data_IF_211734435427
#
_entry.id   IF_211734435427
#
_cell.length_a   1.000
_cell.length_b   1.000
_cell.length_c   1.000
_cell.angle_alpha   90.00
_cell.angle_beta   90.00
_cell.angle_gamma   90.00
#
_symmetry.space_group_name_H-M   'P 1'
#
loop_
_entity.id
_entity.type
_entity.pdbx_description
1 polymer ?
#
# COMPACT_ATOMS: atom_id res chain seq x y z
N UNK A 1 -10.79 36.39 -11.48
CA UNK A 1 -10.19 35.36 -11.55
C UNK A 1 -11.24 34.46 -11.20
N UNK A 2 -11.94 35.18 -9.73
CA UNK A 2 -13.30 34.01 -9.27
C UNK A 2 -14.08 34.24 -9.63
N UNK A 3 -14.67 34.97 -11.03
CA UNK A 3 -15.78 34.76 -11.88
C UNK A 3 -15.71 33.37 -12.89
N UNK A 4 -14.38 33.49 -13.92
CA UNK A 4 -13.82 32.63 -14.32
C UNK A 4 -13.75 31.25 -13.56
N UNK A 5 -13.82 31.05 -12.04
CA UNK A 5 -13.99 29.76 -11.73
C UNK A 5 -15.73 29.37 -11.48
N UNK A 6 -16.09 30.43 -11.42
CA UNK A 6 -17.41 30.37 -11.53
C UNK A 6 -18.49 29.41 -12.67
N UNK A 7 -17.71 29.74 -13.52
CA UNK A 7 -17.98 29.35 -14.91
C UNK A 7 -18.00 27.95 -15.08
N UNK A 8 -16.86 27.51 -14.27
CA UNK A 8 -15.72 26.12 -14.60
C UNK A 8 -16.67 25.16 -13.75
N UNK A 9 -17.20 25.63 -12.42
CA UNK A 9 -18.17 24.69 -11.59
C UNK A 9 -19.44 23.82 -12.65
N UNK A 10 -20.30 24.71 -13.39
CA UNK A 10 -21.37 23.79 -14.11
C UNK A 10 -20.87 22.83 -14.74
N UNK A 11 -19.84 22.82 -15.37
CA UNK A 11 -19.41 21.70 -16.53
C UNK A 11 -18.72 20.47 -15.54
N UNK A 12 -18.47 20.74 -14.37
CA UNK A 12 -17.86 19.72 -13.55
C UNK A 12 -19.05 18.76 -12.96
N UNK A 13 -20.19 19.91 -12.76
CA UNK A 13 -21.63 19.28 -12.09
C UNK A 13 -22.37 18.44 -13.14
N UNK A 14 -22.02 18.78 -14.79
CA UNK A 14 -22.41 18.04 -15.99
C UNK A 14 -21.88 16.30 -15.89
N UNK A 15 -20.43 16.69 -15.76
CA UNK A 15 -19.57 15.14 -15.99
C UNK A 15 -20.40 14.10 -14.91
N UNK A 16 -21.16 14.01 -13.86
CA UNK A 16 -21.59 13.34 -13.74
C UNK A 16 -21.23 11.96 -12.99
N UNK A 17 -20.75 12.16 -11.44
CA UNK A 17 -20.84 10.97 -10.67
C UNK A 17 -21.46 11.36 -9.48
N UNK A 18 -22.79 10.92 -9.11
CA UNK A 18 -23.58 11.22 -7.95
C UNK A 18 -22.87 10.65 -6.69
N UNK A 19 -21.56 9.95 -6.74
CA UNK A 19 -20.99 9.91 -5.68
C UNK A 19 -19.90 11.38 -4.99
N UNK A 20 -19.73 11.91 -6.51
CA UNK A 20 -18.61 12.97 -5.95
C UNK A 20 -19.73 14.45 -5.51
N UNK A 21 -20.58 14.51 -5.98
CA UNK A 21 -21.91 15.50 -4.97
C UNK A 21 -21.92 15.37 -3.51
N UNK A 22 -22.16 13.79 -3.63
CA UNK A 22 -22.41 13.31 -1.61
C UNK A 22 -20.44 13.48 -1.54
N UNK A 23 -19.33 13.65 -1.79
CA UNK A 23 -18.29 13.89 -1.54
C UNK A 23 -17.84 15.35 -0.87
N UNK A 24 -18.58 16.37 -1.94
CA UNK A 24 -18.58 17.66 -1.64
C UNK A 24 -19.44 18.23 -0.80
N UNK A 25 -20.77 17.82 -0.44
CA UNK A 25 -21.99 17.43 0.64
C UNK A 25 -21.13 17.44 2.16
N UNK A 26 -20.57 16.14 2.23
CA UNK A 26 -19.17 15.75 3.12
C UNK A 26 -18.54 16.53 3.25
N UNK A 27 -17.98 17.44 2.88
CA UNK A 27 -16.38 18.22 2.97
C UNK A 27 -16.95 19.76 2.81
N UNK A 28 -18.23 19.90 2.60
CA UNK A 28 -19.15 21.10 3.43
C UNK A 28 -19.32 21.22 4.40
N UNK A 29 -19.99 20.13 4.96
CA UNK A 29 -21.03 20.08 6.08
C UNK A 29 -19.79 19.71 7.32
N UNK A 30 -18.30 18.98 7.00
CA UNK A 30 -17.44 18.44 7.42
C UNK A 30 -16.16 19.74 7.48
N UNK A 31 -16.65 20.59 7.68
CA UNK A 31 -15.57 22.09 7.53
C UNK A 31 -15.12 22.24 9.22
N UNK A 32 -15.04 21.10 9.91
CA UNK A 32 -14.74 20.97 11.21
C UNK A 32 -13.26 20.12 11.92
N UNK A 33 -12.29 20.13 10.57
CA UNK A 33 -11.00 19.54 10.58
C UNK A 33 -10.65 20.59 11.30
N UNK A 34 -9.93 21.29 12.58
CA UNK A 34 -9.50 21.25 13.41
C UNK A 34 -8.10 20.52 13.58
N UNK A 35 -7.16 20.76 12.92
CA UNK A 35 -5.87 19.81 12.42
C UNK A 35 -5.12 19.51 13.57
N UNK A 36 -5.44 20.70 14.84
CA UNK A 36 -5.11 20.70 16.28
C UNK A 36 -5.76 19.51 16.84
N UNK A 37 -6.69 18.87 16.70
CA UNK A 37 -7.06 17.84 17.61
C UNK A 37 -6.45 16.55 17.11
N UNK A 38 -5.64 16.59 15.97
CA UNK A 38 -4.91 14.81 15.48
C UNK A 38 -3.65 14.88 15.97
N UNK A 39 -3.17 15.96 16.45
CA UNK A 39 -1.98 16.21 17.08
C UNK A 39 -1.79 16.60 18.58
N UNK A 40 -2.67 16.30 19.05
CA UNK A 40 -2.71 16.65 20.45
C UNK A 40 -3.00 15.11 21.36
N UNK A 41 -3.86 14.21 20.31
CA UNK A 41 -3.90 12.87 20.75
C UNK A 41 -2.72 12.27 21.52
N UNK A 42 -2.20 11.76 22.78
CA UNK A 42 -0.95 10.47 22.54
C UNK A 42 -1.39 9.61 21.82
N UNK A 43 -2.58 8.71 22.11
CA UNK A 43 -2.39 7.76 20.66
C UNK A 43 -2.41 7.88 19.62
N UNK A 44 -2.58 9.20 18.97
CA UNK A 44 -1.84 9.28 17.55
C UNK A 44 -0.57 9.11 17.83
N UNK A 45 -0.02 9.52 18.65
CA UNK A 45 1.58 9.57 18.23
C UNK A 45 2.66 8.51 18.64
N UNK A 46 1.72 7.85 19.63
CA UNK A 46 1.71 6.05 19.85
C UNK A 46 2.04 5.41 18.33
N UNK A 47 0.31 5.44 17.63
CA UNK A 47 0.25 4.80 16.17
C UNK A 47 1.52 5.47 15.46
N UNK A 48 1.87 6.22 14.97
CA UNK A 48 2.91 7.18 14.17
C UNK A 48 3.85 6.38 15.23
N UNK A 49 4.08 6.29 16.26
CA UNK A 49 5.65 5.56 16.55
C UNK A 49 5.60 4.26 16.21
N UNK A 50 4.65 3.53 16.44
CA UNK A 50 4.32 2.61 16.10
C UNK A 50 4.87 1.87 14.45
N UNK A 51 4.01 2.57 13.90
CA UNK A 51 4.13 2.52 12.28
C UNK A 51 5.65 2.66 11.92
N UNK A 52 6.08 3.72 12.23
CA UNK A 52 7.65 4.63 12.19
C UNK A 52 8.68 3.19 12.34
N UNK A 53 8.76 2.25 13.92
CA UNK A 53 9.85 1.74 14.45
C UNK A 53 8.65 0.42 13.99
N UNK A 54 7.78 0.23 14.33
CA UNK A 54 7.52 -1.54 13.77
C UNK A 54 7.75 -1.76 12.31
N UNK A 55 6.39 -0.92 11.52
CA UNK A 55 6.37 -1.29 10.50
C UNK A 55 7.75 -1.10 9.57
N UNK A 56 8.36 0.48 9.90
CA UNK A 56 9.74 1.08 9.05
C UNK A 56 10.91 0.18 9.33
N UNK A 57 11.39 0.84 10.36
CA UNK A 57 12.59 0.49 10.63
C UNK A 57 13.04 -0.82 11.18
N UNK A 58 12.75 -1.28 12.01
CA UNK A 58 13.01 -2.78 11.88
C UNK A 58 13.15 -3.41 10.49
N UNK A 59 12.04 -3.43 10.00
CA UNK A 59 12.08 -3.98 8.63
C UNK A 59 13.12 -3.87 7.47
N UNK A 60 13.92 -2.30 7.69
CA UNK A 60 15.09 -2.31 7.16
C UNK A 60 15.87 -2.49 7.81
N UNK A 61 16.24 -2.55 8.72
CA UNK A 61 17.07 -3.29 9.09
C UNK A 61 17.52 -4.76 8.98
N UNK A 62 16.37 -5.03 9.38
CA UNK A 62 16.08 -7.05 8.18
C UNK A 62 16.70 -7.03 7.35
N UNK A 63 15.89 -6.21 6.34
CA UNK A 63 16.37 -6.42 5.24
C UNK A 63 18.07 -6.36 4.76
N UNK A 64 18.53 -4.98 5.33
CA UNK A 64 20.14 -4.60 5.08
C UNK A 64 20.97 -5.09 6.02
N UNK A 65 20.27 -6.24 6.57
CA UNK A 65 21.17 -7.77 6.97
C UNK A 65 20.95 -8.44 6.43
N UNK A 66 19.98 -8.42 5.90
CA UNK A 66 19.57 -10.35 5.09
C UNK A 66 20.91 -9.58 3.76
N UNK A 67 20.49 -8.47 3.07
CA UNK A 67 21.63 -8.03 2.10
C UNK A 67 22.86 -8.58 2.27
N UNK A 68 23.37 -7.87 3.72
CA UNK A 68 24.80 -8.52 4.13
C UNK A 68 25.13 -10.15 3.87
N UNK A 69 24.25 -11.04 4.53
CA UNK A 69 24.65 -12.18 4.52
C UNK A 69 24.76 -12.50 3.26
N UNK A 70 23.46 -12.57 3.30
CA UNK A 70 23.00 -13.53 1.48
C UNK A 70 23.06 -12.79 0.06
N UNK A 71 23.02 -11.49 -0.02
CA UNK A 71 23.32 -10.32 -0.99
C UNK A 71 21.98 -9.97 -1.89
N UNK A 72 21.81 -8.81 -2.07
CA UNK A 72 20.73 -8.37 -2.49
C UNK A 72 19.51 -9.09 -3.69
N UNK A 73 20.18 -9.55 -4.29
CA UNK A 73 19.55 -10.37 -5.02
C UNK A 73 18.61 -11.72 -4.70
N UNK A 74 19.26 -12.33 -3.57
CA UNK A 74 18.78 -13.39 -2.86
C UNK A 74 17.46 -12.73 -1.83
N UNK A 75 18.17 -12.00 -1.09
CA UNK A 75 17.03 -11.15 -0.02
C UNK A 75 15.90 -10.59 -0.43
N UNK A 76 15.87 -9.82 -1.92
CA UNK A 76 14.98 -8.99 -2.41
C UNK A 76 13.81 -10.83 -3.05
N UNK A 77 14.06 -11.48 -2.94
CA UNK A 77 13.03 -12.65 -3.23
C UNK A 77 12.01 -13.07 -2.44
N UNK A 78 12.84 -12.68 -1.04
CA UNK A 78 11.99 -13.18 0.12
C UNK A 78 10.86 -11.62 0.32
N UNK A 79 10.87 -10.80 -0.16
CA UNK A 79 9.95 -9.70 -0.52
C UNK A 79 8.63 -10.07 -0.75
N UNK A 80 9.01 -11.22 -1.89
CA UNK A 80 7.46 -11.58 -2.49
C UNK A 80 7.27 -12.45 -1.65
N UNK A 81 7.40 -12.69 -0.62
CA UNK A 81 6.78 -13.65 0.65
C UNK A 81 5.90 -12.60 1.43
N UNK A 82 6.06 -10.96 1.41
CA UNK A 82 5.23 -10.17 1.80
C UNK A 82 4.02 -9.67 2.02
N UNK A 83 3.28 -10.01 0.79
CA UNK A 83 2.23 -9.91 0.36
C UNK A 83 1.26 -10.98 1.04
N UNK A 84 1.88 -12.48 1.26
CA UNK A 84 1.48 -13.71 1.96
C UNK A 84 1.26 -13.95 3.51
N UNK A 85 2.32 -13.07 3.78
CA UNK A 85 2.41 -12.92 4.74
C UNK A 85 1.71 -12.08 5.99
N UNK A 86 1.55 -10.87 4.98
CA UNK A 86 0.30 -9.74 5.68
C UNK A 86 -1.00 -9.58 5.24
N UNK A 87 -0.97 -10.74 4.39
CA UNK A 87 -2.47 -11.58 4.90
C UNK A 87 -2.90 -12.47 5.07
N UNK A 88 -2.16 -13.05 5.48
CA UNK A 88 -2.32 -14.45 7.00
C UNK A 88 -2.90 -13.53 8.30
N UNK A 89 -1.80 -12.48 8.44
CA UNK A 89 -1.72 -11.67 9.66
C UNK A 89 -2.94 -10.48 9.47
N UNK A 90 -3.52 -9.96 8.56
CA UNK A 90 -4.28 -9.23 8.57
C UNK A 90 -6.05 -10.18 9.05
N UNK A 91 -5.86 -11.04 8.44
CA UNK A 91 -7.12 -12.28 8.64
C UNK A 91 -6.74 -12.76 9.86
N UNK A 92 -5.67 -13.15 10.45
CA UNK A 92 -5.41 -13.50 12.12
C UNK A 92 -5.54 -11.96 12.96
N UNK A 93 -5.10 -10.70 12.71
CA UNK A 93 -5.45 -9.92 13.21
C UNK A 93 -6.36 -9.06 13.69
N UNK A 94 -7.33 -9.08 12.39
CA UNK A 94 -8.55 -8.16 12.49
C UNK A 94 -9.53 -8.95 11.88
N UNK A 95 -9.67 -10.55 11.75
CA UNK A 95 -10.75 -11.09 11.72
C UNK A 95 -11.61 -11.01 10.35
N UNK A 96 -10.86 -9.98 9.24
CA UNK A 96 -11.53 -10.03 8.53
C UNK A 96 -11.73 -11.15 7.36
N UNK A 97 -13.41 -11.67 7.11
CA UNK A 97 -13.96 -12.29 6.49
C UNK A 97 -13.59 -11.92 4.95
N UNK A 98 -12.65 -13.05 4.67
CA UNK A 98 -12.13 -12.99 3.25
C UNK A 98 -13.74 -13.20 2.12
N UNK A 99 -13.08 -11.79 1.49
CA UNK A 99 -14.21 -11.59 0.46
C UNK A 99 -13.71 -12.03 -0.80
N UNK A 100 -14.81 -11.95 -1.15
CA UNK A 100 -14.02 -12.91 -3.06
C UNK A 100 -13.08 -12.02 -3.80
N UNK A 101 -13.29 -10.58 -4.08
CA UNK A 101 -12.79 -9.57 -4.25
C UNK A 101 -11.44 -9.68 -3.13
N UNK A 102 -11.00 -10.30 -2.48
CA UNK A 102 -9.76 -9.96 -1.67
C UNK A 102 -8.51 -10.94 -2.08
N UNK A 103 -9.78 -12.14 -2.67
CA UNK A 103 -8.79 -13.54 -2.64
C UNK A 103 -8.42 -13.65 -4.18
N UNK A 104 -9.39 -12.83 -4.69
CA UNK A 104 -8.61 -12.60 -6.30
C UNK A 104 -7.51 -11.60 -6.27
N UNK A 105 -7.74 -10.75 -5.45
CA UNK A 105 -6.20 -9.55 -5.10
C UNK A 105 -4.66 -10.96 -4.88
N UNK A 106 -5.26 -11.17 -3.90
CA UNK A 106 -4.01 -12.18 -3.76
C UNK A 106 -4.06 -13.34 -4.76
N UNK A 107 -4.76 -13.62 -5.89
CA UNK A 107 -4.54 -15.31 -6.03
C UNK A 107 -3.87 -14.28 -7.70
N UNK A 108 -3.89 -12.89 -8.06
CA UNK A 108 -3.38 -12.54 -8.64
C UNK A 108 -1.62 -11.49 -8.51
N UNK A 109 -1.58 -11.27 -6.97
CA UNK A 109 -0.15 -11.07 -6.49
C UNK A 109 0.57 -12.33 -6.60
N UNK A 110 -0.05 -13.50 -6.27
CA UNK A 110 0.21 -14.52 -6.42
C UNK A 110 1.30 -15.02 -7.58
N UNK A 111 0.18 -14.62 -8.50
CA UNK A 111 0.52 -14.84 -9.91
C UNK A 111 2.25 -13.70 -10.45
N UNK A 112 1.62 -12.60 -10.19
CA UNK A 112 2.32 -12.03 -10.62
C UNK A 112 4.42 -12.82 -10.06
N UNK A 113 4.09 -12.86 -8.64
CA UNK A 113 5.64 -13.25 -8.11
C UNK A 113 6.05 -14.72 -8.99
N UNK A 114 5.09 -15.50 -9.35
CA UNK A 114 5.41 -16.76 -9.53
C UNK A 114 6.01 -16.76 -11.27
N UNK A 115 5.74 -15.50 -11.92
CA UNK A 115 5.72 -15.12 -13.19
C UNK A 115 7.29 -14.28 -13.09
N UNK A 116 7.55 -13.24 -12.18
CA UNK A 116 8.92 -12.73 -11.76
C UNK A 116 10.34 -14.07 -11.20
N UNK A 117 9.44 -14.84 -10.81
CA UNK A 117 10.40 -15.94 -9.87
C UNK A 117 11.09 -16.74 -11.15
N UNK A 118 10.14 -17.07 -12.05
CA UNK A 118 10.52 -17.99 -13.06
C UNK A 118 11.42 -17.30 -14.39
N UNK A 119 11.40 -16.06 -14.03
CA UNK A 119 11.90 -15.45 -15.17
C UNK A 119 13.57 -14.95 -14.59
N UNK A 120 13.22 -14.56 -13.50
CA UNK A 120 14.75 -14.24 -12.76
C UNK A 120 15.56 -15.70 -12.79
N UNK A 121 15.07 -17.28 -12.65
CA UNK A 121 15.98 -18.18 -12.68
C UNK A 121 16.15 -18.35 -14.18
N UNK A 122 15.43 -18.18 -15.11
CA UNK A 122 15.65 -18.02 -16.54
C UNK A 122 17.37 -17.29 -17.36
N UNK A 123 17.01 -16.10 -16.75
CA UNK A 123 18.32 -14.94 -16.85
C UNK A 123 19.23 -15.76 -16.35
N UNK A 124 19.15 -16.21 -15.12
CA UNK A 124 20.72 -16.49 -14.17
C UNK A 124 21.23 -17.89 -15.10
N UNK A 125 20.45 -18.91 -15.65
CA UNK A 125 21.09 -20.04 -16.06
C UNK A 125 21.93 -19.61 -17.70
N UNK A 126 21.31 -18.66 -18.16
CA UNK A 126 21.62 -17.97 -19.36
C UNK A 126 22.85 -17.53 -18.99
N UNK A 127 23.46 -16.68 -18.00
CA UNK A 127 24.69 -16.07 -17.64
C UNK A 127 25.85 -16.90 -17.34
N UNK A 128 25.50 -18.03 -16.65
CA UNK A 128 26.25 -19.46 -16.19
C UNK A 128 26.89 -20.15 -17.38
N UNK A 129 26.20 -20.55 -18.73
CA UNK A 129 26.50 -21.29 -19.67
C UNK A 129 27.18 -20.57 -21.03
N UNK A 130 27.84 -19.15 -20.48
CA UNK A 130 28.19 -18.27 -21.37
C UNK A 130 29.52 -17.99 -20.55
N UNK A 131 30.14 -18.54 -19.88
CA UNK A 131 31.54 -18.30 -19.20
C UNK A 131 32.50 -19.93 -19.30
#
# INVERSE_FOLDING_TARGET
MLEKFRQATPIFQALGDVNRQQLVMLLLEHNSLNVNQLTMSVQSWFEMGYMVIGGTLIGYVIFNLGVQRIGASQTSIYLNLTPIVTSLLSVLLYDTHMTWPLLLGLAYVLTDVFLASISTRKRRRAKVQHR
#
